data_IF_017223749245
#
_entry.id   IF_017223749245
#
_cell.length_a   1.000
_cell.length_b   1.000
_cell.length_c   1.000
_cell.angle_alpha   90.00
_cell.angle_beta   90.00
_cell.angle_gamma   90.00
#
_symmetry.space_group_name_H-M   'P 1'
#
loop_
_entity.id
_entity.type
_entity.pdbx_description
1 polymer ?
#
# COMPACT_ATOMS: atom_id res chain seq x y z
N UNK A 1 -7.30 -4.46 5.64
CA UNK A 1 -5.98 -5.16 5.88
C UNK A 1 -5.38 -3.48 6.31
N UNK A 2 -4.71 -3.73 7.51
CA UNK A 2 -4.08 -2.40 8.17
C UNK A 2 -2.21 -2.03 6.99
N UNK A 3 -2.78 -0.81 6.32
CA UNK A 3 -1.45 -0.58 5.56
C UNK A 3 -0.36 -0.06 6.35
N UNK A 4 -0.47 0.70 7.39
CA UNK A 4 0.67 0.57 8.85
C UNK A 4 1.36 -0.26 9.42
N UNK A 5 0.62 -1.81 9.67
CA UNK A 5 1.17 -2.72 10.18
C UNK A 5 1.50 -3.61 9.62
N UNK A 6 1.16 -3.84 7.98
CA UNK A 6 1.11 -4.96 7.13
C UNK A 6 2.15 -5.74 6.82
N UNK A 7 3.04 -6.65 6.84
CA UNK A 7 4.02 -6.85 5.50
C UNK A 7 4.10 -6.43 4.45
N UNK A 8 5.03 -6.20 3.96
CA UNK A 8 5.23 -6.20 2.43
C UNK A 8 4.59 -7.69 1.70
N UNK A 9 4.89 -8.79 1.86
CA UNK A 9 4.35 -10.08 1.91
C UNK A 9 2.73 -10.30 1.98
N UNK A 10 2.16 -9.96 3.66
CA UNK A 10 0.92 -9.94 3.69
C UNK A 10 0.31 -9.18 2.71
N UNK A 11 0.99 -7.92 2.52
CA UNK A 11 0.19 -6.79 1.24
C UNK A 11 -0.20 -7.16 -0.08
N UNK A 12 1.51 -7.90 -0.48
CA UNK A 12 1.19 -8.52 -1.94
C UNK A 12 0.04 -10.06 -2.05
N UNK A 13 0.13 -10.50 -1.26
CA UNK A 13 -0.81 -11.31 -1.17
C UNK A 13 -2.23 -11.26 -1.03
N UNK A 14 -2.67 -9.94 -0.29
CA UNK A 14 -3.99 -9.52 0.23
C UNK A 14 -4.68 -8.66 -0.89
N UNK A 15 -3.75 -8.24 -1.66
CA UNK A 15 -3.95 -7.16 -2.65
C UNK A 15 -4.23 -7.39 -3.93
N UNK A 16 -5.28 -7.03 -4.89
CA UNK A 16 -4.65 -7.29 -6.48
C UNK A 16 -3.92 -6.15 -7.06
N UNK A 17 -3.03 -6.94 -7.90
CA UNK A 17 -2.39 -6.18 -8.80
C UNK A 17 -1.11 -5.56 -7.92
N UNK A 18 -1.39 -5.72 -6.34
CA UNK A 18 0.29 -5.41 -5.89
C UNK A 18 1.07 -6.61 -5.92
N UNK A 19 2.43 -6.65 -6.56
CA UNK A 19 3.01 -7.41 -6.16
C UNK A 19 3.97 -7.09 -5.11
N UNK A 20 5.40 -8.09 -5.02
CA UNK A 20 6.30 -7.79 -3.78
C UNK A 20 7.08 -6.44 -3.92
N UNK A 21 7.30 -6.21 -5.26
CA UNK A 21 7.82 -5.01 -5.47
C UNK A 21 7.58 -3.92 -4.99
N UNK A 22 6.12 -3.68 -5.44
CA UNK A 22 4.91 -2.74 -5.01
C UNK A 22 4.47 -2.80 -3.23
N UNK A 23 4.77 -3.45 -2.95
CA UNK A 23 4.45 -3.65 -1.48
C UNK A 23 5.63 -3.47 -0.62
N UNK A 24 6.62 -3.41 -0.84
CA UNK A 24 8.16 -2.94 -0.71
C UNK A 24 7.81 -1.75 -0.65
N UNK A 25 7.47 -1.15 -1.67
CA UNK A 25 7.83 0.11 -1.78
C UNK A 25 6.64 1.21 -0.63
N UNK A 26 5.49 0.29 -0.81
CA UNK A 26 4.46 1.11 0.34
C UNK A 26 5.05 0.63 1.84
N UNK A 27 5.63 -0.02 2.11
CA UNK A 27 6.43 -0.16 3.20
C UNK A 27 7.62 0.84 3.54
N UNK A 28 8.38 0.41 2.61
CA UNK A 28 9.80 1.60 2.91
C UNK A 28 9.03 3.34 2.49
N UNK A 29 8.01 3.60 1.81
CA UNK A 29 7.30 4.76 2.00
C UNK A 29 6.62 5.52 3.39
N UNK A 30 6.48 4.49 4.30
CA UNK A 30 5.92 4.53 5.55
C UNK A 30 7.04 4.83 6.51
N UNK A 31 8.01 3.88 6.35
CA UNK A 31 9.23 3.69 7.18
C UNK A 31 9.88 5.01 7.01
N UNK A 32 9.71 5.80 5.99
CA UNK A 32 10.28 7.00 5.61
C UNK A 32 9.98 7.93 5.83
N UNK A 33 8.09 8.46 5.22
CA UNK A 33 7.40 9.23 5.13
C UNK A 33 6.63 9.10 6.98
N UNK A 34 6.78 8.13 7.61
CA UNK A 34 6.04 7.71 8.49
C UNK A 34 4.60 7.24 7.91
N UNK A 35 3.98 7.01 9.10
CA UNK A 35 2.65 6.04 8.58
C UNK A 35 1.84 6.70 7.82
N UNK A 36 0.79 6.50 7.17
CA UNK A 36 -0.02 6.80 6.23
C UNK A 36 -1.67 7.15 7.05
N UNK A 37 -1.46 8.62 6.63
CA UNK A 37 -2.88 9.17 7.73
C UNK A 37 -4.22 9.67 6.19
N UNK A 38 -4.16 9.10 5.44
CA UNK A 38 -5.03 8.73 4.14
C UNK A 38 -4.64 7.68 2.78
N UNK A 39 -5.24 6.99 2.87
CA UNK A 39 -5.06 5.73 1.44
C UNK A 39 -4.96 6.55 0.56
N UNK A 40 -5.00 8.07 0.40
CA UNK A 40 -4.50 7.99 -1.02
C UNK A 40 -3.32 8.77 -0.95
N UNK A 41 -2.81 8.97 0.16
CA UNK A 41 -1.02 9.18 -0.03
C UNK A 41 -0.38 7.60 -0.35
N UNK A 42 -1.44 6.66 -1.26
CA UNK A 42 -0.17 5.91 -1.67
C UNK A 42 -0.05 5.76 -2.72
N UNK A 43 -0.53 7.07 -3.14
CA UNK A 43 -0.62 7.32 -4.57
C UNK A 43 1.02 8.02 -4.76
N UNK A 44 1.26 8.34 -3.32
CA UNK A 44 2.57 9.05 -3.87
C UNK A 44 3.97 7.71 -3.66
N UNK A 45 3.45 6.68 -3.61
CA UNK A 45 4.31 5.58 -4.06
C UNK A 45 4.38 5.24 -4.89
N UNK A 46 6.01 4.98 -5.98
CA UNK A 46 6.50 4.76 -7.05
C UNK A 46 5.73 3.24 -7.11
N UNK A 47 4.87 3.17 -8.35
CA UNK A 47 4.21 2.43 -9.23
C UNK A 47 2.92 1.59 -8.45
N UNK A 48 2.22 2.76 -8.05
CA UNK A 48 1.04 2.77 -7.21
C UNK A 48 -0.02 3.88 -7.63
N UNK A 49 -1.11 3.76 -8.93
CA UNK A 49 -1.73 4.60 -9.36
C UNK A 49 -2.83 4.45 -9.06
N UNK A 50 -4.06 4.96 -9.36
CA UNK A 50 -5.28 5.72 -9.10
C UNK A 50 -6.37 3.92 -8.87
N UNK A 51 -6.07 3.04 -9.83
CA UNK A 51 -6.55 2.34 -10.25
C UNK A 51 -6.42 1.34 -9.57
N UNK A 52 -5.14 1.18 -8.81
CA UNK A 52 -4.88 0.02 -8.56
C UNK A 52 -5.14 0.16 -6.79
N UNK A 53 -5.38 1.46 -6.24
CA UNK A 53 -5.75 2.40 -5.25
C UNK A 53 -7.20 1.75 -4.92
N UNK A 54 -8.33 2.64 -5.77
CA UNK A 54 -9.93 1.81 -5.79
C UNK A 54 -9.76 0.50 -5.96
N UNK A 55 -9.12 -0.30 -6.80
CA UNK A 55 -8.96 -1.54 -6.60
C UNK A 55 -9.25 -2.30 -5.51
N UNK A 56 -8.24 -2.06 -4.50
CA UNK A 56 -8.06 -2.73 -3.00
C UNK A 56 -8.46 -1.81 -1.75
N UNK A 57 -9.32 -0.14 -2.42
CA UNK A 57 -9.68 0.55 -1.08
C UNK A 57 -10.33 0.26 -0.48
N UNK A 58 -11.20 -1.22 -0.55
CA UNK A 58 -12.17 -1.76 0.20
C UNK A 58 -11.40 -2.71 1.13
N UNK A 59 -10.29 -2.92 1.17
CA UNK A 59 -9.71 -3.93 1.56
C UNK A 59 -8.41 -3.17 2.17
N UNK A 60 -8.46 -1.79 1.87
CA UNK A 60 -7.13 -1.31 3.02
C UNK A 60 -8.32 -0.41 3.97
N UNK A 61 -7.05 -0.26 5.25
CA UNK A 61 -7.82 0.25 6.43
C UNK A 61 -6.05 0.51 6.82
N UNK A 62 -6.15 2.21 7.54
CA UNK A 62 -5.22 2.91 8.77
C UNK A 62 -4.72 1.93 9.52
#
# INVERSE_FOLDING_TARGET
MNINQASAQALSEGLSGIGLEKARAIVAFREQHGAFSRLEQLLQVKGIGAALLEKNRARLAL
#
